data_IF_668821235613
#
_entry.id   IF_668821235613
#
_cell.length_a   1.000
_cell.length_b   1.000
_cell.length_c   1.000
_cell.angle_alpha   90.00
_cell.angle_beta   90.00
_cell.angle_gamma   90.00
#
_symmetry.space_group_name_H-M   'P 1'
#
loop_
_entity.id
_entity.type
_entity.pdbx_description
1 polymer ?
#
# COMPACT_ATOMS: atom_id res chain seq x y z
N UNK A 1 12.09 -31.47 -0.18
CA UNK A 1 11.05 -30.28 -0.62
C UNK A 1 9.78 -30.57 -0.09
N UNK A 2 8.78 -31.19 -0.07
CA UNK A 2 7.11 -31.42 0.34
C UNK A 2 7.35 -31.13 1.90
N UNK A 3 8.19 -31.14 3.09
CA UNK A 3 8.37 -31.13 3.72
C UNK A 3 8.55 -29.37 4.09
N UNK A 4 8.76 -28.58 3.31
CA UNK A 4 8.81 -27.29 3.44
C UNK A 4 7.99 -26.90 2.79
N UNK A 5 7.08 -27.33 1.73
CA UNK A 5 6.27 -26.64 1.03
C UNK A 5 5.05 -25.49 1.30
N UNK A 6 4.75 -24.63 0.86
CA UNK A 6 3.68 -23.70 1.13
C UNK A 6 3.08 -24.51 1.46
N UNK A 7 1.84 -24.85 2.12
CA UNK A 7 0.84 -24.98 2.49
C UNK A 7 -0.52 -23.65 2.11
N UNK A 8 -1.47 -24.34 1.07
CA UNK A 8 -2.44 -23.10 0.22
C UNK A 8 -3.08 -22.12 1.13
N UNK A 9 -2.95 -22.40 2.72
CA UNK A 9 -3.94 -22.30 3.31
C UNK A 9 -3.53 -21.56 4.52
N UNK A 10 -1.87 -20.86 4.69
CA UNK A 10 -1.15 -20.37 6.20
C UNK A 10 -2.15 -19.23 6.71
N UNK A 11 -2.88 -18.32 5.99
CA UNK A 11 -3.61 -17.27 6.60
C UNK A 11 -4.79 -17.75 7.58
N UNK A 12 -5.47 -18.91 6.94
CA UNK A 12 -6.70 -19.64 7.36
C UNK A 12 -6.21 -20.23 8.86
N UNK A 13 -4.64 -20.86 8.55
CA UNK A 13 -3.83 -21.73 9.82
C UNK A 13 -3.88 -20.68 10.78
N UNK A 14 -3.31 -19.30 10.75
CA UNK A 14 -2.94 -18.63 11.51
C UNK A 14 -4.12 -17.69 11.90
N UNK A 15 -5.32 -17.35 11.68
CA UNK A 15 -6.10 -17.12 12.23
C UNK A 15 -6.63 -17.76 13.39
N UNK A 16 -7.07 -19.33 12.91
CA UNK A 16 -7.41 -20.22 13.64
C UNK A 16 -6.72 -20.45 15.00
N UNK A 17 -5.49 -20.18 14.70
CA UNK A 17 -4.44 -20.21 16.15
C UNK A 17 -4.46 -18.92 16.69
N UNK A 18 -4.85 -17.77 16.25
CA UNK A 18 -4.77 -16.39 16.80
C UNK A 18 -6.25 -16.40 17.46
N UNK A 19 -7.52 -17.26 16.86
CA UNK A 19 -8.69 -17.45 17.66
C UNK A 19 -8.68 -18.55 19.08
N UNK A 20 -7.86 -18.99 19.07
CA UNK A 20 -7.50 -19.70 19.96
C UNK A 20 -7.01 -19.35 21.66
N UNK A 21 -6.40 -17.69 20.91
CA UNK A 21 -5.86 -17.10 22.09
C UNK A 21 -4.62 -16.73 22.05
N UNK A 22 -3.97 -16.04 22.97
CA UNK A 22 -2.16 -15.75 23.60
C UNK A 22 -1.62 -16.79 23.59
N UNK A 23 -1.65 -17.80 24.43
CA UNK A 23 -1.10 -18.84 25.15
C UNK A 23 -0.93 -19.75 23.72
N UNK A 24 -1.65 -20.08 22.50
CA UNK A 24 -1.47 -20.64 21.72
C UNK A 24 -0.71 -20.19 20.73
N UNK A 25 -1.35 -18.88 20.39
CA UNK A 25 -0.34 -17.93 19.28
C UNK A 25 0.87 -17.81 20.11
N UNK A 26 1.46 -18.14 20.85
CA UNK A 26 3.02 -17.77 21.69
C UNK A 26 3.65 -19.11 21.28
N UNK A 27 2.62 -20.08 21.81
CA UNK A 27 3.31 -21.24 21.37
C UNK A 27 3.64 -21.87 19.74
N UNK A 28 2.64 -21.51 19.05
CA UNK A 28 2.82 -21.43 17.57
C UNK A 28 3.97 -20.67 17.07
N UNK A 29 3.86 -19.44 17.65
CA UNK A 29 5.49 -18.33 17.15
C UNK A 29 6.34 -18.95 17.66
N UNK A 30 6.74 -19.33 18.70
CA UNK A 30 7.79 -20.13 19.28
C UNK A 30 8.81 -21.24 18.53
N UNK A 31 7.49 -22.38 18.05
CA UNK A 31 7.42 -23.77 17.14
C UNK A 31 8.51 -22.92 15.75
N UNK A 32 7.74 -21.90 15.18
CA UNK A 32 8.34 -21.55 14.30
C UNK A 32 9.11 -20.54 13.74
N UNK A 33 9.44 -19.87 15.27
CA UNK A 33 10.87 -19.33 15.36
C UNK A 33 11.86 -20.58 15.05
N UNK A 34 11.66 -21.69 15.68
CA UNK A 34 12.50 -22.61 15.87
C UNK A 34 12.68 -23.54 13.95
N UNK A 35 12.06 -23.67 14.10
CA UNK A 35 11.77 -24.38 12.48
C UNK A 35 12.38 -23.41 11.45
N UNK A 36 12.63 -21.92 11.73
CA UNK A 36 13.75 -21.45 10.69
C UNK A 36 15.26 -21.67 11.25
N UNK A 37 15.37 -22.05 12.09
CA UNK A 37 16.84 -22.82 12.46
C UNK A 37 17.12 -24.12 11.98
N UNK A 38 16.13 -24.90 11.89
CA UNK A 38 15.50 -26.35 11.86
C UNK A 38 15.93 -26.47 10.53
N UNK A 39 15.20 -25.08 9.64
CA UNK A 39 15.44 -25.04 7.79
C UNK A 39 16.77 -24.88 7.73
N UNK A 40 17.50 -23.69 8.42
CA UNK A 40 19.18 -23.29 8.16
C UNK A 40 19.99 -24.39 8.27
N UNK A 41 19.86 -25.64 9.14
CA UNK A 41 20.61 -26.43 9.85
C UNK A 41 20.38 -27.87 9.31
N UNK A 42 19.46 -27.85 7.97
CA UNK A 42 19.00 -29.06 7.43
C UNK A 42 19.58 -29.37 6.47
N UNK A 43 20.40 -30.36 7.02
CA UNK A 43 21.69 -30.92 5.65
C UNK A 43 21.17 -32.20 5.05
N UNK A 44 19.69 -32.64 5.14
CA UNK A 44 19.19 -33.57 4.13
C UNK A 44 18.51 -32.53 3.34
N UNK A 45 18.21 -31.14 3.41
CA UNK A 45 18.01 -30.11 2.77
C UNK A 45 19.02 -29.68 1.48
N UNK A 46 20.07 -29.51 1.83
CA UNK A 46 21.20 -28.99 1.40
C UNK A 46 21.72 -30.02 1.04
N UNK A 47 21.61 -31.02 1.01
CA UNK A 47 22.81 -32.44 0.34
C UNK A 47 21.11 -32.67 -1.60
N UNK A 48 20.30 -32.55 -0.77
CA UNK A 48 19.04 -32.27 -1.75
C UNK A 48 19.38 -30.84 -3.00
N UNK A 49 20.06 -29.83 -2.44
CA UNK A 49 19.71 -28.75 -3.60
C UNK A 49 21.08 -29.01 -4.10
N UNK A 50 22.03 -29.47 -3.51
CA UNK A 50 23.82 -29.93 -3.91
C UNK A 50 23.29 -30.71 -5.28
N UNK A 51 22.24 -32.28 -5.17
CA UNK A 51 22.57 -32.81 -6.40
C UNK A 51 21.15 -32.59 -7.05
N UNK A 52 20.25 -31.74 -6.76
CA UNK A 52 19.48 -31.21 -8.21
C UNK A 52 19.54 -30.53 -9.12
N UNK A 53 19.55 -30.49 -10.27
CA UNK A 53 20.02 -29.97 -11.40
C UNK A 53 20.00 -28.41 -11.68
N UNK A 54 19.64 -27.77 -10.38
CA UNK A 54 19.30 -26.64 -10.31
C UNK A 54 20.33 -25.75 -10.36
N UNK A 55 21.26 -24.78 -11.35
CA UNK A 55 21.97 -23.64 -11.17
C UNK A 55 22.30 -23.37 -9.77
N UNK A 56 22.90 -22.63 -9.44
CA UNK A 56 23.85 -22.37 -8.07
C UNK A 56 22.75 -21.29 -7.66
N UNK A 57 22.21 -20.10 -8.57
CA UNK A 57 21.41 -19.49 -7.99
C UNK A 57 20.36 -20.03 -7.89
N UNK A 58 19.69 -20.79 -8.76
CA UNK A 58 18.45 -21.47 -8.70
C UNK A 58 18.28 -22.31 -7.24
N UNK A 59 19.80 -22.76 -6.80
CA UNK A 59 19.61 -23.37 -5.18
C UNK A 59 19.16 -22.52 -4.27
N UNK A 60 20.21 -21.33 -4.32
CA UNK A 60 19.96 -19.81 -3.49
C UNK A 60 18.50 -19.64 -3.26
N UNK A 61 18.03 -19.46 -4.35
CA UNK A 61 16.92 -18.77 -5.14
C UNK A 61 15.36 -19.92 -4.10
N UNK A 62 15.99 -21.18 -4.23
CA UNK A 62 15.37 -22.39 -3.74
C UNK A 62 15.47 -21.83 -2.19
N UNK A 63 16.52 -21.79 -1.42
CA UNK A 63 16.50 -22.01 -0.20
C UNK A 63 15.87 -20.66 0.45
N UNK A 64 16.61 -19.14 -0.11
CA UNK A 64 15.33 -18.30 0.27
C UNK A 64 13.96 -18.23 0.31
N UNK A 65 13.70 -18.65 -0.61
CA UNK A 65 12.00 -19.16 -0.66
C UNK A 65 11.51 -19.40 0.35
N UNK A 66 12.09 -20.66 0.82
CA UNK A 66 11.80 -21.31 1.76
C UNK A 66 11.50 -21.00 3.19
N UNK A 67 13.13 -20.17 3.42
CA UNK A 67 13.12 -19.42 4.50
C UNK A 67 12.10 -18.14 4.97
N UNK A 68 11.92 -17.34 3.68
CA UNK A 68 10.81 -16.15 3.58
C UNK A 68 9.95 -16.43 3.85
N UNK A 69 9.35 -17.68 3.30
CA UNK A 69 7.93 -18.43 3.13
C UNK A 69 7.44 -18.31 4.69
N UNK A 70 8.49 -19.01 5.78
CA UNK A 70 8.37 -19.27 6.91
C UNK A 70 8.06 -17.82 7.93
N UNK A 71 9.02 -17.22 7.63
CA UNK A 71 8.93 -15.63 8.08
C UNK A 71 7.82 -14.87 7.75
N UNK A 72 6.78 -14.97 6.24
CA UNK A 72 5.79 -14.68 5.84
C UNK A 72 4.44 -15.22 6.97
N UNK A 73 5.03 -16.35 7.49
CA UNK A 73 3.80 -16.76 8.51
C UNK A 73 4.09 -16.32 10.10
N UNK A 74 5.29 -16.33 9.89
CA UNK A 74 5.21 -15.53 11.31
C UNK A 74 4.82 -14.12 11.65
N UNK A 75 5.22 -13.01 10.54
CA UNK A 75 4.65 -11.98 10.28
C UNK A 75 2.73 -12.50 10.52
N UNK A 76 2.51 -12.95 9.56
CA UNK A 76 0.76 -12.78 9.87
C UNK A 76 0.37 -13.14 10.77
N UNK A 77 0.45 -13.95 11.24
CA UNK A 77 0.24 -14.49 12.88
C UNK A 77 0.43 -13.90 13.69
N UNK A 78 1.09 -12.75 13.98
CA UNK A 78 1.80 -11.60 14.92
C UNK A 78 0.78 -10.55 14.77
N UNK A 79 0.41 -10.62 12.71
CA UNK A 79 -0.22 -9.03 12.79
C UNK A 79 -1.47 -9.15 12.72
N UNK A 80 -2.36 -10.85 12.51
CA UNK A 80 -3.47 -11.19 13.15
C UNK A 80 -3.98 -11.47 14.65
N UNK A 81 -2.70 -11.42 15.06
CA UNK A 81 -2.65 -11.38 16.14
C UNK A 81 -2.98 -10.22 17.22
N UNK A 82 -2.52 -8.87 16.42
CA UNK A 82 -2.48 -7.48 17.17
C UNK A 82 -3.63 -6.65 16.49
N UNK A 83 -4.19 -7.18 15.31
CA UNK A 83 -5.27 -6.65 15.25
C UNK A 83 -6.87 -7.23 15.75
N UNK A 84 -6.27 -7.58 17.26
CA UNK A 84 -7.01 -8.01 18.34
C UNK A 84 -7.09 -6.62 19.03
N UNK A 85 -6.16 -6.18 19.20
CA UNK A 85 -5.87 -4.89 19.96
C UNK A 85 -6.69 -3.85 20.20
N UNK A 86 -7.75 -4.01 18.64
CA UNK A 86 -8.76 -2.89 18.40
C UNK A 86 -9.56 -3.74 18.31
N UNK A 87 -10.68 -2.77 18.18
CA UNK A 87 -12.36 -3.23 18.00
C UNK A 87 -13.15 -1.93 16.71
N UNK A 88 -13.89 -2.94 15.87
CA UNK A 88 -14.49 -1.59 14.96
C UNK A 88 -15.59 -2.07 14.63
N UNK A 89 -16.14 -0.69 15.14
CA UNK A 89 -18.03 -0.90 15.18
C UNK A 89 -17.99 -0.03 13.98
N UNK A 90 -18.72 -0.25 13.08
CA UNK A 90 -19.54 0.74 12.41
C UNK A 90 -20.70 1.32 12.32
N UNK A 91 -20.74 2.84 12.24
CA UNK A 91 -21.47 3.55 12.54
C UNK A 91 -22.28 3.52 12.07
N UNK A 92 -23.91 4.50 12.42
CA UNK A 92 -24.89 4.26 11.41
C UNK A 92 -24.46 5.74 10.21
N UNK A 93 -23.86 6.76 10.08
CA UNK A 93 -23.40 7.32 9.05
C UNK A 93 -22.15 6.71 8.47
N UNK A 94 -22.13 5.49 8.02
CA UNK A 94 -21.53 4.58 7.72
C UNK A 94 -19.58 4.72 8.10
N UNK A 95 -18.85 5.64 9.23
CA UNK A 95 -18.25 5.67 9.56
C UNK A 95 -17.71 4.61 10.22
N UNK A 96 -16.04 4.26 11.31
CA UNK A 96 -15.92 3.02 11.56
C UNK A 96 -15.20 3.58 12.93
N UNK A 97 -15.91 3.35 14.19
CA UNK A 97 -15.11 3.47 15.24
C UNK A 97 -14.05 2.41 16.01
N UNK A 98 -13.21 3.01 16.34
CA UNK A 98 -11.82 2.01 16.21
C UNK A 98 -12.11 2.57 17.95
N UNK A 99 -12.18 1.30 18.82
CA UNK A 99 -11.60 1.73 20.01
C UNK A 99 -10.88 0.07 20.47
N UNK A 100 -10.12 0.47 21.65
CA UNK A 100 -8.70 -0.30 22.31
C UNK A 100 -9.54 -1.39 22.80
N UNK A 101 -9.33 -2.51 22.93
CA UNK A 101 -9.89 -3.61 23.17
C UNK A 101 -8.90 -3.75 24.72
N UNK A 102 -10.08 -3.77 25.74
CA UNK A 102 -9.19 -3.96 26.87
C UNK A 102 -8.85 -5.63 27.64
N UNK A 103 -9.38 -6.42 26.90
CA UNK A 103 -8.84 -7.49 27.35
C UNK A 103 -7.44 -8.32 25.99
N UNK A 104 -6.89 -7.05 25.47
CA UNK A 104 -5.20 -7.65 24.80
C UNK A 104 -4.72 -7.16 25.18
N UNK A 105 -3.74 -8.73 25.12
CA UNK A 105 -2.65 -8.93 26.19
C UNK A 105 -1.49 -9.27 24.84
N UNK A 106 -0.54 -8.45 24.69
CA UNK A 106 0.80 -8.04 23.77
C UNK A 106 1.43 -9.90 24.05
N UNK A 107 1.64 -10.36 22.61
CA UNK A 107 3.01 -11.28 22.64
C UNK A 107 4.03 -10.63 23.12
N UNK A 108 4.76 -11.74 23.79
CA UNK A 108 6.36 -12.05 23.94
C UNK A 108 6.90 -12.31 22.66
N UNK A 109 7.37 -11.61 21.75
CA UNK A 109 8.43 -11.80 20.85
C UNK A 109 9.75 -11.68 20.72
N UNK A 110 10.01 -11.58 21.90
CA UNK A 110 11.70 -12.16 22.28
C UNK A 110 12.30 -13.25 21.30
N UNK A 111 11.76 -14.13 21.93
CA UNK A 111 12.30 -15.49 21.25
C UNK A 111 12.33 -15.65 19.54
N UNK A 112 11.16 -14.61 18.99
CA UNK A 112 11.08 -14.50 17.80
C UNK A 112 12.03 -14.05 16.68
N UNK A 113 12.35 -12.66 17.67
CA UNK A 113 13.33 -11.64 17.44
C UNK A 113 14.66 -12.13 17.65
N UNK A 114 15.04 -12.61 18.43
CA UNK A 114 16.46 -13.27 19.05
C UNK A 114 16.78 -14.47 17.67
N UNK A 115 15.77 -15.40 16.87
CA UNK A 115 16.04 -16.31 15.74
C UNK A 115 15.84 -15.26 14.31
N UNK A 116 15.23 -14.39 14.08
CA UNK A 116 15.75 -13.81 13.11
C UNK A 116 16.49 -12.90 12.99
N UNK A 117 16.62 -12.11 14.35
CA UNK A 117 17.80 -10.96 13.79
C UNK A 117 19.58 -11.81 13.70
N UNK A 118 19.45 -13.50 14.56
CA UNK A 118 20.90 -13.74 13.82
C UNK A 118 20.71 -14.57 13.45
N UNK A 119 20.43 -14.38 12.08
CA UNK A 119 19.69 -14.50 11.22
C UNK A 119 19.87 -14.07 9.68
N UNK A 120 19.89 -12.92 10.10
CA UNK A 120 19.40 -11.48 9.68
C UNK A 120 20.12 -11.38 7.91
N UNK A 121 21.67 -11.84 7.59
CA UNK A 121 21.87 -11.40 6.89
C UNK A 121 21.57 -13.04 5.68
N UNK A 122 21.05 -13.81 6.10
CA UNK A 122 20.82 -15.28 5.41
C UNK A 122 19.83 -14.22 4.59
N UNK A 123 18.49 -13.77 5.38
CA UNK A 123 17.05 -13.86 5.18
C UNK A 123 17.15 -12.37 4.40
N UNK A 124 17.30 -11.50 5.51
CA UNK A 124 17.17 -10.07 5.39
C UNK A 124 18.38 -9.12 4.74
N UNK A 125 19.40 -9.41 4.42
CA UNK A 125 20.84 -8.89 4.26
C UNK A 125 21.20 -9.73 2.09
N UNK A 126 19.62 -10.35 1.86
CA UNK A 126 19.77 -11.27 0.64
C UNK A 126 19.00 -10.63 -0.61
N UNK A 127 19.53 -9.66 -1.40
CA UNK A 127 18.33 -9.68 -2.61
C UNK A 127 17.81 -10.32 -3.36
N UNK A 128 18.33 -11.33 -3.06
CA UNK A 128 17.47 -12.47 -4.08
C UNK A 128 15.89 -12.61 -3.55
N UNK A 129 15.78 -12.17 -2.30
CA UNK A 129 14.44 -11.71 -1.74
C UNK A 129 13.45 -10.98 -2.91
N UNK A 130 14.12 -10.25 -3.82
CA UNK A 130 13.31 -9.35 -4.39
C UNK A 130 13.07 -10.35 -6.33
N UNK A 131 13.88 -11.61 -5.85
CA UNK A 131 13.56 -12.60 -8.05
C UNK A 131 12.08 -12.59 -8.18
N UNK A 132 11.50 -13.02 -6.78
CA UNK A 132 9.84 -13.58 -7.42
C UNK A 132 8.46 -13.47 -6.97
N UNK A 133 7.54 -13.13 -7.67
CA UNK A 133 6.39 -12.70 -7.17
C UNK A 133 6.25 -12.99 -5.70
N UNK A 134 6.22 -14.07 -5.17
CA UNK A 134 6.21 -14.42 -3.94
C UNK A 134 6.87 -14.18 -2.81
N UNK A 135 8.28 -13.26 -2.98
CA UNK A 135 8.92 -12.77 -2.58
C UNK A 135 9.02 -11.26 -2.25
N UNK A 136 7.98 -10.62 -3.36
CA UNK A 136 7.80 -9.65 -2.83
C UNK A 136 6.89 -9.71 -1.82
N UNK A 137 5.97 -10.60 -1.63
CA UNK A 137 4.92 -10.45 -0.56
C UNK A 137 5.67 -10.56 0.86
N UNK A 138 6.64 -11.32 0.69
CA UNK A 138 7.61 -11.29 1.89
C UNK A 138 8.67 -9.62 2.25
N UNK A 139 8.91 -9.21 1.35
CA UNK A 139 9.32 -7.58 1.73
C UNK A 139 8.41 -6.75 1.78
N UNK A 140 6.75 -6.85 1.30
CA UNK A 140 5.95 -5.81 1.68
C UNK A 140 5.76 -6.58 2.97
N UNK A 141 5.43 -7.52 3.31
CA UNK A 141 5.06 -8.24 4.66
C UNK A 141 6.36 -7.28 5.88
N UNK A 142 7.45 -7.08 5.55
CA UNK A 142 8.68 -7.35 5.65
C UNK A 142 8.69 -5.85 6.77
N UNK A 143 8.55 -5.00 4.93
CA UNK A 143 8.71 -3.53 5.15
C UNK A 143 7.43 -2.63 6.39
N UNK A 144 6.33 -3.64 6.15
CA UNK A 144 4.89 -3.19 7.15
C UNK A 144 4.80 -3.71 8.50
N UNK A 145 5.78 -4.30 8.74
CA UNK A 145 5.56 -5.21 9.20
C UNK A 145 5.86 -4.81 11.11
N UNK A 146 5.29 -4.56 12.29
CA UNK A 146 5.65 -3.62 13.57
C UNK A 146 6.46 -5.00 13.90
N UNK A 147 7.29 -5.99 13.65
CA UNK A 147 8.51 -6.44 13.94
C UNK A 147 9.57 -5.90 14.19
N UNK A 148 9.73 -5.55 12.64
CA UNK A 148 11.00 -4.57 12.33
C UNK A 148 11.03 -2.76 12.28
N UNK A 149 10.53 -2.50 12.42
CA UNK A 149 10.07 -1.22 12.00
C UNK A 149 8.30 -0.45 12.60
N UNK A 150 8.86 0.84 13.68
CA UNK A 150 7.82 0.74 14.21
C UNK A 150 8.00 2.55 13.86
N UNK A 151 6.35 2.96 14.06
CA UNK A 151 6.26 4.43 14.19
C UNK A 151 6.91 4.82 15.98
N UNK A 152 7.49 6.31 15.20
CA UNK A 152 8.38 6.55 16.54
C UNK A 152 7.52 8.87 16.46
N UNK A 153 7.05 9.04 17.61
CA UNK A 153 6.63 10.00 17.50
C UNK A 153 7.87 11.17 18.23
N UNK A 154 8.32 12.48 17.03
CA UNK A 154 9.02 12.99 17.33
C UNK A 154 8.72 14.74 17.08
N UNK A 155 9.30 15.66 17.68
CA UNK A 155 8.77 16.91 17.09
C UNK A 155 10.16 17.82 16.64
N UNK A 156 9.89 18.19 15.33
CA UNK A 156 10.69 18.98 14.02
C UNK A 156 11.42 20.27 14.57
N UNK A 157 12.07 20.57 13.89
CA UNK A 157 12.79 21.11 14.17
C UNK A 157 11.77 23.08 14.53
N UNK A 158 10.67 22.69 13.79
CA UNK A 158 9.79 23.66 14.16
C UNK A 158 8.67 23.81 15.38
N UNK A 159 9.13 22.76 16.12
CA UNK A 159 8.12 22.21 16.98
C UNK A 159 6.68 21.46 16.50
N UNK A 160 6.86 20.98 15.78
CA UNK A 160 5.47 20.57 14.98
C UNK A 160 6.14 19.10 15.25
N UNK A 161 4.66 18.67 15.76
CA UNK A 161 4.64 16.92 16.25
C UNK A 161 4.64 16.04 15.19
N UNK A 162 5.33 15.53 14.65
CA UNK A 162 5.30 14.17 13.27
C UNK A 162 5.42 13.11 14.00
N UNK A 163 5.20 11.94 13.09
CA UNK A 163 5.75 10.35 13.05
C UNK A 163 6.46 10.12 11.97
N UNK A 164 7.38 9.48 12.80
CA UNK A 164 8.67 8.72 11.26
C UNK A 164 8.45 7.28 11.24
N UNK A 165 8.79 6.43 10.90
CA UNK A 165 9.06 5.00 10.87
C UNK A 165 10.38 4.95 10.89
N UNK A 166 10.94 4.02 11.96
CA UNK A 166 12.09 4.12 12.65
C UNK A 166 12.28 2.37 12.83
N UNK A 167 13.46 2.18 12.38
CA UNK A 167 14.56 0.66 12.91
C UNK A 167 14.26 0.52 14.51
N UNK A 168 13.87 -0.01 14.69
CA UNK A 168 13.50 -0.50 16.24
C UNK A 168 14.52 -1.19 16.62
N UNK A 169 14.66 -2.12 15.84
CA UNK A 169 15.07 -4.26 16.17
C UNK A 169 16.11 -4.70 15.30
N UNK A 170 17.21 -3.37 14.65
CA UNK A 170 18.69 -3.57 14.54
C UNK A 170 18.87 -4.49 12.73
N UNK A 171 17.38 -4.08 12.15
CA UNK A 171 17.49 -4.52 10.85
C UNK A 171 18.83 -3.18 10.00
N UNK A 172 19.41 -2.38 10.69
CA UNK A 172 20.05 -1.65 10.07
C UNK A 172 21.85 -2.32 9.19
N UNK A 173 22.28 -1.69 8.45
CA UNK A 173 22.95 -2.27 7.28
C UNK A 173 22.57 -3.94 6.71
N UNK A 174 21.31 -3.98 6.61
CA UNK A 174 20.24 -4.79 5.62
C UNK A 174 20.08 -4.66 4.33
N UNK A 175 19.80 -5.15 3.34
CA UNK A 175 19.26 -4.90 1.82
C UNK A 175 17.67 -4.88 2.39
N UNK A 176 17.15 -5.15 3.31
CA UNK A 176 15.50 -4.75 3.76
C UNK A 176 15.53 -3.72 4.13
N UNK A 177 16.74 -2.98 5.17
CA UNK A 177 16.96 -1.37 5.85
C UNK A 177 16.88 -0.51 4.45
N UNK A 178 17.67 -1.08 3.48
CA UNK A 178 17.94 0.48 2.30
C UNK A 178 17.20 0.07 1.63
N UNK A 179 16.03 -0.99 1.65
CA UNK A 179 14.67 -1.11 0.62
C UNK A 179 13.71 -0.45 1.41
N UNK A 180 13.48 -0.10 2.74
CA UNK A 180 12.82 0.78 3.70
C UNK A 180 13.10 2.05 3.35
N UNK A 181 14.55 2.21 3.79
CA UNK A 181 14.73 4.06 4.15
C UNK A 181 14.48 4.58 2.21
N UNK A 182 14.58 3.88 1.19
CA UNK A 182 14.35 3.98 -0.03
C UNK A 182 12.68 4.24 -0.36
N UNK A 183 12.18 3.31 0.28
CA UNK A 183 11.01 3.33 0.37
C UNK A 183 9.99 4.37 1.13
N UNK A 184 10.67 5.11 2.30
CA UNK A 184 10.11 5.93 2.88
C UNK A 184 10.59 7.47 1.97
N UNK A 185 11.69 7.36 1.60
CA UNK A 185 11.84 8.51 0.88
C UNK A 185 11.07 8.95 -0.25
N UNK A 186 10.92 7.91 -1.40
CA UNK A 186 10.23 7.84 -2.60
C UNK A 186 8.99 7.73 -2.16
N UNK A 187 8.46 7.98 -1.32
CA UNK A 187 6.50 8.04 -0.93
C UNK A 187 6.53 9.68 -0.50
N UNK A 188 7.15 9.75 -0.02
CA UNK A 188 7.09 11.10 0.17
C UNK A 188 7.28 12.00 -0.47
N UNK A 189 8.33 11.92 -1.53
CA UNK A 189 8.44 12.48 -3.11
C UNK A 189 7.48 12.91 -3.65
N UNK A 190 6.64 11.40 -3.56
CA UNK A 190 5.47 11.23 -4.49
C UNK A 190 4.20 11.48 -4.14
N UNK A 191 4.30 12.35 -2.66
CA UNK A 191 3.28 12.77 -2.10
C UNK A 191 2.73 14.06 -2.42
N UNK A 192 4.82 14.84 -2.45
CA UNK A 192 4.36 16.34 -2.35
C UNK A 192 4.13 16.53 -3.95
N UNK A 193 5.11 15.74 -4.91
CA UNK A 193 4.65 15.59 -6.19
C UNK A 193 2.87 15.67 -6.44
N UNK A 194 2.27 15.02 -5.65
CA UNK A 194 1.11 14.88 -5.93
C UNK A 194 0.47 16.39 -5.08
N UNK A 195 0.45 16.66 -4.17
CA UNK A 195 1.00 17.98 -3.40
C UNK A 195 0.33 19.41 -4.18
N UNK A 196 1.53 18.98 -5.09
CA UNK A 196 2.08 20.39 -5.90
C UNK A 196 1.00 20.31 -6.76
N UNK A 197 0.56 18.93 -7.45
CA UNK A 197 0.22 19.21 -9.01
C UNK A 197 -1.49 19.61 -8.30
N UNK A 198 -1.90 19.32 -6.94
CA UNK A 198 -3.39 19.71 -6.70
C UNK A 198 -3.22 21.41 -6.04
N UNK A 199 -2.41 21.61 -5.97
CA UNK A 199 -2.08 22.99 -5.82
C UNK A 199 -2.54 23.00 -4.39
N UNK A 200 -1.94 21.82 -3.46
CA UNK A 200 -2.09 21.77 -1.39
C UNK A 200 -0.42 22.08 -1.31
N UNK A 201 0.73 22.63 -2.23
CA UNK A 201 2.14 22.89 -1.89
C UNK A 201 1.86 24.04 -0.62
N UNK A 202 2.59 23.76 0.84
CA UNK A 202 2.69 24.63 1.79
C UNK A 202 1.39 24.65 2.68
N UNK A 203 0.34 23.55 2.31
CA UNK A 203 -0.78 23.62 2.92
C UNK A 203 -0.93 21.78 3.81
N UNK A 204 0.29 20.88 3.45
CA UNK A 204 0.43 19.91 3.82
C UNK A 204 1.11 19.74 4.92
N UNK A 205 0.69 19.59 6.06
CA UNK A 205 0.95 19.68 7.44
C UNK A 205 2.67 18.62 7.66
N UNK A 206 2.36 17.88 7.12
CA UNK A 206 3.61 16.42 7.26
C UNK A 206 4.78 16.44 6.68
N UNK A 207 4.97 17.16 4.88
CA UNK A 207 6.30 16.86 4.13
C UNK A 207 6.00 18.21 3.53
N UNK A 208 7.22 19.06 3.47
CA UNK A 208 7.31 20.03 2.72
C UNK A 208 8.90 19.35 1.54
N UNK A 209 8.97 20.66 0.60
CA UNK A 209 10.66 20.85 0.09
C UNK A 209 11.73 20.97 0.85
N UNK A 210 12.07 21.46 1.98
CA UNK A 210 12.77 21.57 2.93
C UNK A 210 13.24 20.02 3.48
N UNK A 211 12.10 19.42 4.15
CA UNK A 211 11.91 18.27 4.68
C UNK A 211 12.48 16.69 3.77
N UNK A 212 11.99 17.39 2.54
CA UNK A 212 12.54 16.01 1.42
C UNK A 212 14.34 16.30 1.22
N UNK A 213 14.53 17.69 1.02
CA UNK A 213 16.19 17.88 1.17
C UNK A 213 17.05 17.49 2.05
N UNK A 214 16.52 17.78 3.10
CA UNK A 214 16.93 17.34 4.44
C UNK A 214 17.14 15.90 4.90
N UNK A 215 15.87 15.43 4.87
CA UNK A 215 15.88 13.72 4.99
C UNK A 215 16.78 12.82 3.81
N UNK A 216 16.57 13.40 2.51
CA UNK A 216 17.40 12.63 1.45
C UNK A 216 18.70 12.18 1.48
N UNK A 217 19.62 13.10 2.04
CA UNK A 217 20.73 13.02 2.32
C UNK A 217 20.85 12.08 3.61
N UNK A 218 20.18 12.13 4.50
CA UNK A 218 19.81 10.87 5.76
C UNK A 218 20.03 9.21 5.37
N UNK A 219 18.44 9.59 4.59
CA UNK A 219 18.67 8.32 3.81
C UNK A 219 18.95 7.98 3.15
N UNK A 220 19.89 8.25 2.07
CA UNK A 220 21.05 8.29 1.26
C UNK A 220 22.00 7.45 1.99
N UNK A 221 22.49 8.40 2.88
CA UNK A 221 23.95 7.71 3.55
C UNK A 221 23.23 6.11 4.57
N UNK A 222 22.00 6.15 5.21
CA UNK A 222 22.06 4.84 5.48
C UNK A 222 21.91 3.41 4.61
N UNK A 223 21.89 3.94 3.14
CA UNK A 223 21.83 3.45 2.21
C UNK A 223 23.30 2.50 1.75
N UNK A 224 23.07 1.07 1.91
CA UNK A 224 24.22 -0.02 2.09
C UNK A 224 24.41 -0.29 0.20
N UNK A 225 23.21 -0.67 -0.18
CA UNK A 225 23.19 -0.90 -1.40
C UNK A 225 23.58 -0.41 -2.82
N UNK A 226 24.46 -0.15 -3.30
CA UNK A 226 24.33 0.76 -4.58
C UNK A 226 23.69 1.38 -5.16
N UNK A 227 23.24 -0.15 -5.77
CA UNK A 227 21.90 -0.29 -6.59
C UNK A 227 20.37 0.28 -6.53
N UNK A 228 20.00 0.45 -4.82
CA UNK A 228 19.17 1.23 -3.87
C UNK A 228 19.46 2.25 -4.51
N UNK A 229 20.79 3.14 -3.59
CA UNK A 229 21.22 4.10 -3.61
C UNK A 229 21.48 4.49 -5.28
N UNK A 230 21.22 4.25 -5.90
CA UNK A 230 21.00 4.82 -7.58
C UNK A 230 19.87 5.09 -7.89
N UNK A 231 18.57 3.99 -7.47
CA UNK A 231 17.83 4.29 -7.85
C UNK A 231 17.41 5.08 -7.61
N UNK A 232 17.56 5.52 -5.65
CA UNK A 232 16.96 6.72 -4.87
C UNK A 232 17.28 8.05 -5.86
N UNK A 233 18.48 8.33 -6.00
CA UNK A 233 19.00 9.08 -6.39
C UNK A 233 18.52 9.75 -8.31
N UNK A 234 18.26 8.61 -8.86
CA UNK A 234 17.40 8.95 -9.88
C UNK A 234 15.95 9.68 -9.33
N UNK A 235 15.05 8.73 -8.38
CA UNK A 235 13.83 9.51 -8.43
C UNK A 235 13.80 10.68 -7.73
N UNK A 236 15.13 11.32 -6.88
CA UNK A 236 15.19 12.91 -6.51
C UNK A 236 15.20 12.97 -7.44
N UNK A 237 16.15 13.55 -8.53
CA UNK A 237 16.79 14.32 -9.87
C UNK A 237 14.88 14.25 -10.66
N UNK A 238 14.13 13.14 -10.60
CA UNK A 238 12.85 13.18 -11.56
C UNK A 238 12.22 14.20 -10.24
N UNK A 239 12.19 14.01 -9.31
CA UNK A 239 11.36 14.53 -8.16
C UNK A 239 11.55 16.15 -8.17
N UNK A 240 12.52 16.40 -8.46
CA UNK A 240 13.56 18.07 -8.60
C UNK A 240 12.67 18.55 -9.46
N UNK A 241 13.16 17.83 -10.90
CA UNK A 241 13.16 18.16 -12.50
C UNK A 241 11.31 18.66 -12.52
N UNK A 242 10.52 17.66 -11.82
CA UNK A 242 8.98 17.27 -11.87
C UNK A 242 8.28 19.29 -10.91
N UNK A 243 9.13 19.47 -9.97
CA UNK A 243 8.85 20.25 -8.79
C UNK A 243 9.03 21.52 -9.85
N UNK A 244 10.18 21.71 -10.90
CA UNK A 244 10.72 22.96 -10.97
C UNK A 244 9.98 23.43 -12.45
N UNK A 245 8.91 22.32 -13.14
CA UNK A 245 8.13 22.26 -14.40
C UNK A 245 6.80 22.08 -13.71
N UNK A 246 6.39 21.99 -12.90
CA UNK A 246 4.71 22.11 -12.52
C UNK A 246 4.14 23.29 -12.69
N UNK A 247 5.31 24.23 -12.85
CA UNK A 247 4.54 25.71 -12.49
C UNK A 247 4.38 26.22 -14.40
N UNK A 248 4.46 24.72 -15.31
CA UNK A 248 5.00 25.18 -16.85
C UNK A 248 4.37 24.47 -18.03
N UNK A 249 3.55 22.99 -17.43
CA UNK A 249 3.62 22.04 -18.79
C UNK A 249 2.14 21.30 -18.04
N UNK A 250 1.25 21.35 -19.20
CA UNK A 250 0.45 20.94 -19.98
C UNK A 250 0.79 19.44 -20.74
N UNK A 251 1.49 18.41 -20.15
CA UNK A 251 1.66 17.09 -20.16
C UNK A 251 0.40 16.75 -21.00
N UNK A 252 -0.06 16.45 -22.06
CA UNK A 252 -1.42 15.54 -22.73
C UNK A 252 -0.81 14.02 -22.24
N UNK A 253 -1.86 14.06 -22.39
CA UNK A 253 -2.04 11.81 -22.11
C UNK A 253 -1.51 11.21 -23.23
N UNK A 254 -0.43 10.46 -23.37
CA UNK A 254 0.13 9.42 -24.40
C UNK A 254 -1.01 8.34 -24.62
N UNK A 255 -2.29 8.90 -24.67
CA UNK A 255 -3.22 7.42 -25.13
C UNK A 255 -3.35 7.59 -26.43
N UNK A 256 -3.69 6.06 -26.92
CA UNK A 256 -4.17 5.89 -27.90
C UNK A 256 -5.31 6.71 -28.46
N UNK A 257 -5.40 6.70 -30.02
CA UNK A 257 -6.99 7.13 -30.14
C UNK A 257 -8.39 6.67 -29.97
N UNK A 258 -8.48 5.16 -29.48
CA UNK A 258 -9.38 4.17 -29.12
C UNK A 258 -9.45 4.69 -27.06
N UNK A 259 -8.42 5.09 -26.67
CA UNK A 259 -8.25 5.21 -25.58
C UNK A 259 -9.14 6.37 -25.02
N UNK A 260 -8.98 7.56 -26.12
CA UNK A 260 -9.11 9.06 -26.20
C UNK A 260 -10.49 8.97 -26.24
N UNK A 261 -11.32 7.80 -27.18
CA UNK A 261 -12.41 7.79 -27.41
C UNK A 261 -12.77 7.38 -25.97
N UNK A 262 -12.90 6.00 -25.99
CA UNK A 262 -13.32 5.57 -24.76
C UNK A 262 -13.01 6.61 -23.45
N UNK A 263 -12.22 7.71 -23.05
CA UNK A 263 -12.07 8.41 -22.15
C UNK A 263 -13.40 9.65 -22.42
N UNK A 264 -13.07 9.93 -23.92
CA UNK A 264 -14.39 11.40 -24.35
C UNK A 264 -15.91 10.59 -24.18
N UNK A 265 -16.05 9.52 -23.98
CA UNK A 265 -17.62 8.86 -24.16
C UNK A 265 -18.11 8.67 -22.54
N UNK A 266 -16.98 8.68 -21.56
CA UNK A 266 -17.22 8.46 -19.71
C UNK A 266 -17.24 10.05 -20.01
N UNK A 267 -16.25 11.09 -19.91
CA UNK A 267 -16.05 12.11 -19.39
C UNK A 267 -17.00 13.58 -20.06
N UNK A 268 -17.11 13.32 -21.58
CA UNK A 268 -17.53 14.54 -22.15
C UNK A 268 -19.33 14.65 -21.41
N UNK A 269 -19.97 14.35 -21.31
CA UNK A 269 -21.66 14.49 -20.68
C UNK A 269 -21.69 15.18 -19.69
N UNK A 270 -20.34 15.29 -19.19
CA UNK A 270 -20.43 16.15 -18.00
C UNK A 270 -19.23 17.40 -17.92
N UNK A 271 -19.19 17.79 -19.18
CA UNK A 271 -18.18 19.15 -19.27
C UNK A 271 -18.76 19.93 -18.72
N UNK A 272 -17.87 20.76 -17.91
CA UNK A 272 -18.24 21.73 -16.86
C UNK A 272 -18.29 21.39 -15.34
N UNK A 273 -18.37 20.74 -15.42
CA UNK A 273 -18.38 19.97 -13.73
C UNK A 273 -16.89 19.36 -13.65
N UNK A 274 -16.15 19.23 -12.41
CA UNK A 274 -14.94 18.29 -11.62
C UNK A 274 -15.53 17.57 -11.64
N UNK A 275 -14.77 16.13 -12.00
CA UNK A 275 -15.46 14.79 -11.77
C UNK A 275 -14.59 14.25 -10.81
N UNK A 276 -15.22 13.72 -10.09
CA UNK A 276 -14.48 12.47 -9.20
C UNK A 276 -14.43 10.97 -9.48
N UNK A 277 -13.71 10.90 -10.16
CA UNK A 277 -13.83 8.97 -10.69
C UNK A 277 -13.39 7.76 -9.33
N UNK A 278 -14.67 6.97 -8.92
CA UNK A 278 -13.84 5.72 -8.39
C UNK A 278 -14.28 4.25 -9.19
N UNK A 279 -13.16 3.73 -9.18
CA UNK A 279 -13.63 2.30 -9.66
C UNK A 279 -13.47 1.44 -8.57
N UNK A 280 -15.01 1.03 -8.96
CA UNK A 280 -14.99 -0.06 -7.60
C UNK A 280 -15.65 -1.49 -8.60
N UNK A 281 -15.64 -2.82 -7.47
CA UNK A 281 -16.49 -3.81 -7.70
C UNK A 281 -17.46 -4.81 -6.84
N UNK A 282 -18.64 -5.15 -6.76
CA UNK A 282 -19.26 -5.79 -5.69
C UNK A 282 -18.33 -6.41 -4.83
N UNK A 283 -17.38 -7.13 -5.36
CA UNK A 283 -16.63 -7.85 -4.37
C UNK A 283 -15.48 -7.28 -3.79
N UNK A 284 -15.06 -5.40 -3.40
CA UNK A 284 -14.46 -4.89 -3.33
C UNK A 284 -15.11 -4.52 -1.75
N UNK A 285 -14.69 -5.26 -0.46
CA UNK A 285 -15.08 -4.31 0.43
C UNK A 285 -15.05 -3.00 0.96
N UNK A 286 -13.51 -2.64 0.33
CA UNK A 286 -12.69 -1.14 1.00
C UNK A 286 -13.81 -0.30 0.10
N UNK A 287 -13.85 -0.70 -1.83
CA UNK A 287 -14.47 0.22 -2.37
C UNK A 287 -16.03 1.04 -1.45
N UNK A 288 -16.75 -0.20 -1.04
CA UNK A 288 -18.00 -0.07 -0.76
C UNK A 288 -18.26 0.56 0.40
N UNK A 289 -16.93 -0.14 1.68
CA UNK A 289 -16.96 0.75 2.98
C UNK A 289 -16.72 2.46 2.61
N UNK A 290 -15.66 2.63 1.45
CA UNK A 290 -15.42 4.00 1.22
C UNK A 290 -16.61 4.81 0.63
N UNK A 291 -17.58 4.25 -0.18
CA UNK A 291 -18.66 4.78 -0.83
C UNK A 291 -19.71 5.38 0.35
N UNK A 292 -20.07 4.39 1.21
CA UNK A 292 -20.62 4.46 2.51
C UNK A 292 -19.55 5.51 3.58
N UNK A 293 -18.81 5.69 3.76
CA UNK A 293 -18.52 6.81 4.65
C UNK A 293 -18.15 8.23 3.80
N UNK A 294 -18.83 8.10 2.57
CA UNK A 294 -18.55 9.31 1.13
C UNK A 294 -19.57 10.25 1.44
N UNK A 295 -21.16 9.44 1.56
CA UNK A 295 -22.33 9.90 1.56
C UNK A 295 -22.59 11.28 1.98
N UNK A 296 -22.26 11.64 3.05
CA UNK A 296 -22.21 12.85 3.50
C UNK A 296 -21.35 14.18 2.58
N UNK A 297 -20.07 13.46 2.52
CA UNK A 297 -19.36 14.39 1.61
C UNK A 297 -20.14 14.63 0.21
N UNK A 298 -20.95 13.99 -0.45
CA UNK A 298 -21.48 14.00 -1.73
C UNK A 298 -22.59 14.82 -1.59
N UNK A 299 -23.00 14.87 -0.52
CA UNK A 299 -24.61 15.24 -0.12
C UNK A 299 -24.17 16.66 0.39
N UNK A 300 -23.30 16.88 0.97
CA UNK A 300 -22.51 18.83 0.82
C UNK A 300 -21.74 19.52 -0.44
N UNK A 301 -22.02 18.33 -1.35
CA UNK A 301 -21.49 19.17 -2.57
C UNK A 301 -22.82 19.19 -3.69
N UNK A 302 -23.68 18.25 -3.90
CA UNK A 302 -24.53 18.11 -4.90
C UNK A 302 -24.85 20.07 -5.04
N UNK A 303 -24.89 21.17 -4.40
CA UNK A 303 -25.44 22.42 -5.03
C UNK A 303 -23.45 23.33 -5.77
N UNK A 304 -22.78 22.41 -5.93
CA UNK A 304 -21.82 22.78 -6.69
C UNK A 304 -21.69 21.78 -7.81
N UNK A 305 -20.76 22.34 -8.80
CA UNK A 305 -20.21 21.89 -10.69
C UNK A 305 -19.15 20.80 -10.04
N UNK A 306 -19.95 19.48 -9.61
CA UNK A 306 -19.09 18.60 -9.21
C UNK A 306 -19.62 17.31 -9.52
N UNK A 307 -19.30 16.37 -10.12
CA UNK A 307 -20.13 15.16 -9.75
C UNK A 307 -19.04 13.96 -9.68
N UNK A 308 -19.58 12.90 -9.06
CA UNK A 308 -19.02 11.58 -8.32
C UNK A 308 -19.45 10.49 -9.59
N UNK A 309 -18.15 10.22 -9.93
CA UNK A 309 -18.79 8.99 -10.92
C UNK A 309 -18.76 7.32 -10.58
N UNK A 310 -19.01 6.76 -10.22
CA UNK A 310 -18.86 5.05 -9.87
C UNK A 310 -18.75 4.39 -11.08
N UNK A 311 -17.62 3.94 -11.00
CA UNK A 311 -17.62 3.00 -12.30
C UNK A 311 -17.32 1.69 -12.05
N UNK A 312 -18.16 0.91 -12.78
CA UNK A 312 -17.50 -1.00 -12.81
C UNK A 312 -17.86 -1.44 -14.03
N UNK A 313 -17.65 -2.71 -13.54
CA UNK A 313 -18.27 -3.58 -15.38
C UNK A 313 -19.47 -3.75 -15.23
N UNK A 314 -19.92 -3.81 -16.43
CA UNK A 314 -21.45 -3.81 -17.19
C UNK A 314 -22.01 -5.56 -16.36
N UNK A 315 -21.42 -6.65 -16.26
CA UNK A 315 -21.63 -7.70 -15.76
C UNK A 315 -21.96 -7.63 -14.45
N UNK A 316 -21.32 -6.68 -13.64
CA UNK A 316 -21.63 -6.47 -12.02
C UNK A 316 -23.21 -5.40 -11.96
N UNK A 317 -23.69 -4.62 -13.56
CA UNK A 317 -24.61 -3.72 -13.17
C UNK A 317 -25.79 -4.21 -12.51
N UNK A 318 -26.81 -5.24 -12.41
CA UNK A 318 -27.52 -5.44 -11.73
C UNK A 318 -27.75 -5.48 -9.91
N UNK A 319 -26.37 -6.27 -9.78
CA UNK A 319 -26.09 -6.47 -8.64
C UNK A 319 -25.39 -4.75 -7.85
N UNK A 320 -24.57 -4.36 -8.36
CA UNK A 320 -24.05 -2.96 -8.21
C UNK A 320 -25.14 -1.79 -7.86
N UNK A 321 -26.68 -1.74 -8.60
CA UNK A 321 -27.18 -1.26 -8.63
C UNK A 321 -28.66 -1.78 -7.62
N UNK A 322 -28.83 -2.65 -7.39
CA UNK A 322 -28.99 -3.03 -6.21
C UNK A 322 -28.48 -2.48 -5.10
N UNK A 323 -27.51 -2.99 -4.95
CA UNK A 323 -26.72 -2.78 -3.60
C UNK A 323 -26.54 -0.85 -3.12
N UNK A 324 -26.42 -0.44 -4.63
CA UNK A 324 -26.53 1.15 -4.10
C UNK A 324 -27.32 1.51 -3.80
N UNK A 325 -28.87 1.15 -4.82
CA UNK A 325 -30.08 1.74 -4.02
C UNK A 325 -30.52 1.09 -2.38
N UNK A 326 -30.34 0.14 -2.03
CA UNK A 326 -30.43 -0.56 -1.11
C UNK A 326 -29.38 0.69 0.30
N UNK A 327 -28.48 1.03 0.06
CA UNK A 327 -27.31 2.09 0.68
C UNK A 327 -27.77 3.35 0.30
N UNK A 328 -28.56 3.55 -0.58
CA UNK A 328 -28.49 5.17 -0.66
C UNK A 328 -27.56 6.41 -1.36
N UNK A 329 -26.60 5.24 -2.20
CA UNK A 329 -25.70 5.92 -3.01
C UNK A 329 -26.14 7.20 -3.82
N UNK A 330 -25.82 8.49 -3.99
CA UNK A 330 -25.44 9.24 -4.37
C UNK A 330 -24.41 9.45 -5.53
N UNK A 331 -24.95 9.78 -6.71
CA UNK A 331 -23.86 10.17 -7.88
C UNK A 331 -24.38 9.09 -9.08
N UNK A 332 -23.40 9.54 -10.09
CA UNK A 332 -23.69 9.01 -11.42
C UNK A 332 -22.94 7.36 -11.58
N UNK A 333 -23.45 6.72 -11.75
CA UNK A 333 -22.78 5.53 -11.89
C UNK A 333 -23.11 5.02 -13.48
N UNK A 334 -21.85 4.44 -13.57
CA UNK A 334 -20.99 4.40 -14.65
C UNK A 334 -20.77 2.74 -15.72
N UNK A 335 -21.42 2.05 -16.21
CA UNK A 335 -21.02 0.43 -16.75
C UNK A 335 -20.46 0.30 -17.62
N UNK A 336 -18.76 -0.18 -17.67
CA UNK A 336 -18.21 -0.25 -19.20
C UNK A 336 -18.20 -2.02 -19.32
N UNK A 337 -17.83 -2.27 -20.31
CA UNK A 337 -17.62 -3.85 -20.81
C UNK A 337 -15.88 -3.85 -19.57
N UNK A 338 -15.88 -4.96 -19.50
CA UNK A 338 -14.18 -5.68 -19.55
C UNK A 338 -13.00 -5.27 -20.44
N UNK A 339 -13.65 -5.18 -21.79
CA UNK A 339 -12.38 -4.06 -22.11
C UNK A 339 -12.09 -3.14 -22.09
N UNK A 340 -12.77 -2.07 -21.98
CA UNK A 340 -12.60 -0.93 -21.46
C UNK A 340 -12.40 -0.60 -20.11
N UNK A 341 -12.50 -1.34 -18.94
CA UNK A 341 -11.83 -1.69 -17.70
C UNK A 341 -10.39 -1.94 -18.15
N UNK A 342 -10.43 -2.77 -18.89
CA UNK A 342 -8.65 -2.98 -19.34
C UNK A 342 -7.85 -1.95 -19.96
N UNK A 343 -8.47 -0.89 -20.34
CA UNK A 343 -7.80 0.19 -21.32
C UNK A 343 -7.95 1.41 -20.03
N UNK A 344 -8.81 1.23 -19.20
CA UNK A 344 -8.23 2.31 -18.26
C UNK A 344 -7.45 1.54 -16.89
N UNK A 345 -7.27 0.65 -16.67
CA UNK A 345 -5.93 0.08 -16.03
C UNK A 345 -4.90 0.91 -16.58
N UNK A 346 -4.79 0.73 -17.81
CA UNK A 346 -3.41 1.18 -18.62
C UNK A 346 -3.34 2.64 -18.92
N UNK A 347 -4.77 3.35 -18.80
CA UNK A 347 -4.66 4.91 -19.03
C UNK A 347 -4.18 5.78 -17.62
N UNK A 348 -4.89 5.14 -16.87
CA UNK A 348 -5.19 5.67 -15.28
C UNK A 348 -3.73 4.75 -14.10
N UNK A 349 -3.29 4.08 -14.76
CA UNK A 349 -2.20 3.08 -14.30
C UNK A 349 -2.70 2.43 -13.03
N UNK A 350 -3.47 1.29 -12.91
CA UNK A 350 -3.82 1.13 -11.87
C UNK A 350 -4.11 -0.49 -11.98
N UNK A 351 -3.86 -1.81 -10.83
CA UNK A 351 -3.96 -2.98 -11.15
C UNK A 351 -4.84 -3.43 -9.74
N UNK A 352 -5.57 -2.61 -9.31
CA UNK A 352 -5.87 -2.65 -7.95
C UNK A 352 -7.31 -1.74 -7.77
N UNK A 353 -8.56 -2.43 -7.09
CA UNK A 353 -9.68 -1.40 -6.62
C UNK A 353 -9.96 -1.19 -4.95
N UNK A 354 -9.93 -0.14 -4.13
CA UNK A 354 -10.44 1.44 -4.82
C UNK A 354 -9.36 1.92 -5.55
N UNK A 355 -9.62 2.87 -6.60
CA UNK A 355 -8.56 3.79 -7.33
C UNK A 355 -9.57 4.79 -7.74
N UNK A 356 -9.31 5.93 -7.08
CA UNK A 356 -9.55 7.29 -7.86
C UNK A 356 -9.53 8.25 -8.84
N UNK A 357 -9.97 8.80 -9.57
CA UNK A 357 -9.34 9.84 -10.44
C UNK A 357 -10.02 11.55 -10.22
N UNK A 358 -9.13 12.60 -10.40
CA UNK A 358 -9.92 13.77 -10.60
C UNK A 358 -9.82 14.37 -12.18
N UNK A 359 -10.70 14.68 -12.73
CA UNK A 359 -10.94 15.43 -14.01
C UNK A 359 -11.55 16.46 -13.69
N UNK A 360 -11.34 17.89 -14.33
CA UNK A 360 -11.33 19.10 -14.80
C UNK A 360 -12.26 19.28 -15.44
N UNK A 361 -13.06 20.41 -15.12
CA UNK A 361 -14.17 21.36 -15.77
C UNK A 361 -14.10 20.92 -17.53
N UNK A 362 -12.89 20.70 -17.77
CA UNK A 362 -12.72 20.88 -19.63
C UNK A 362 -12.22 19.20 -19.55
N UNK A 363 -12.55 18.60 -19.14
CA UNK A 363 -12.85 16.87 -19.18
C UNK A 363 -10.98 16.07 -19.38
N UNK A 364 -9.84 16.79 -18.46
CA UNK A 364 -8.77 16.94 -18.50
C UNK A 364 -8.46 15.80 -17.46
N UNK A 365 -7.79 14.97 -17.58
CA UNK A 365 -7.22 13.96 -16.83
C UNK A 365 -6.18 15.04 -15.23
N UNK A 366 -6.86 15.26 -14.27
CA UNK A 366 -5.91 16.26 -13.62
C UNK A 366 -4.78 15.51 -12.29
N UNK A 367 -5.52 14.06 -12.21
CA UNK A 367 -4.93 13.19 -10.91
C UNK A 367 -5.56 11.93 -11.40
N UNK A 368 -4.60 10.85 -11.35
CA UNK A 368 -4.67 9.27 -11.75
C UNK A 368 -4.88 8.67 -10.61
N UNK A 369 -4.23 8.75 -9.21
CA UNK A 369 -4.65 8.35 -8.22
C UNK A 369 -4.88 9.14 -7.32
N UNK A 370 -6.16 9.39 -7.65
CA UNK A 370 -7.15 10.62 -6.31
C UNK A 370 -8.06 9.58 -5.18
N UNK A 371 -7.20 9.39 -3.80
CA UNK A 371 -8.13 8.79 -3.01
C UNK A 371 -8.81 9.88 -2.57
N UNK A 372 -10.21 9.82 -2.59
CA UNK A 372 -11.01 11.11 -2.24
C UNK A 372 -11.08 10.98 -0.80
N UNK A 373 -11.17 10.37 -0.23
CA UNK A 373 -11.24 9.74 1.47
C UNK A 373 -9.85 10.76 2.30
N UNK A 374 -9.42 11.06 1.63
CA UNK A 374 -7.84 11.26 2.28
C UNK A 374 -8.04 13.32 2.69
N UNK A 375 -9.61 13.62 1.77
CA UNK A 375 -10.34 15.51 1.40
C UNK A 375 -11.11 15.55 2.69
N UNK A 376 -11.23 16.11 3.36
CA UNK A 376 -12.88 16.86 3.43
C UNK A 376 -13.49 17.97 2.92
N UNK A 377 -14.47 18.07 2.57
CA UNK A 377 -15.02 18.81 1.93
C UNK A 377 -14.91 20.53 1.80
N UNK A 378 -14.38 20.84 2.49
CA UNK A 378 -13.65 22.54 2.26
C UNK A 378 -12.48 22.54 0.96
N UNK A 379 -11.55 21.58 1.44
CA UNK A 379 -10.53 20.93 0.35
C UNK A 379 -10.76 20.33 -1.05
N UNK A 380 -12.03 19.78 -1.09
CA UNK A 380 -12.69 19.52 -2.10
C UNK A 380 -13.41 20.31 -3.15
N UNK A 381 -13.97 21.53 -2.30
CA UNK A 381 -14.45 22.69 -2.71
C UNK A 381 -13.40 23.57 -3.29
N UNK A 382 -12.36 23.73 -2.41
CA UNK A 382 -11.00 24.58 -3.47
C UNK A 382 -10.70 23.43 -4.32
N UNK A 383 -10.55 22.33 -4.71
CA UNK A 383 -10.26 21.29 -5.98
C UNK A 383 -10.76 21.84 -7.25
N UNK A 384 -12.51 21.81 -6.34
CA UNK A 384 -13.67 22.08 -7.94
C UNK A 384 -13.93 23.00 -8.11
N UNK A 385 -13.47 24.44 -7.53
CA UNK A 385 -13.09 25.41 -7.95
C UNK A 385 -11.94 26.07 -8.82
N UNK A 386 -11.28 25.77 -8.25
CA UNK A 386 -9.71 25.10 -9.22
C UNK A 386 -9.89 24.71 -10.81
N UNK A 387 -10.37 23.29 -10.67
CA UNK A 387 -10.17 22.62 -11.55
C UNK A 387 -11.85 22.46 -12.21
#
# INVERSE_FOLDING_TARGET
>A
MKKYGRKEYIYAEAKATVEKGKDATQAVLGRWANQVNEIIDDEELRQALIQSPLSTFGKDLMMISILTNKCIEIEDVVSSYRDKAKTYTQMEDGNWKIDTNPDYVELDLEAVYNTLLKNKELIYNNPLAMCESSQWVFVNRTLYSPLFFSWEDYTDDDGVERQRRCDKYGMAGTFMNDLFLSQDIVSKMEYIQKDIKLGKLGESQNVTLDYISKNFGESLAGIQNVKVAQNIVEEYRKFVKATETAAAEDTGNNWTEEQTTLWNKIVSPYKGYTLFLDFWGMSCGPCRSGMMSQKKLVEEMKDMKVKFLYITTADQKSSAEKWMTENNIKGEHVYITRNEWKQFETMINFTAIPRGALVSKEGKLIEQDFEIRQFNSEELKKLAERF
#
